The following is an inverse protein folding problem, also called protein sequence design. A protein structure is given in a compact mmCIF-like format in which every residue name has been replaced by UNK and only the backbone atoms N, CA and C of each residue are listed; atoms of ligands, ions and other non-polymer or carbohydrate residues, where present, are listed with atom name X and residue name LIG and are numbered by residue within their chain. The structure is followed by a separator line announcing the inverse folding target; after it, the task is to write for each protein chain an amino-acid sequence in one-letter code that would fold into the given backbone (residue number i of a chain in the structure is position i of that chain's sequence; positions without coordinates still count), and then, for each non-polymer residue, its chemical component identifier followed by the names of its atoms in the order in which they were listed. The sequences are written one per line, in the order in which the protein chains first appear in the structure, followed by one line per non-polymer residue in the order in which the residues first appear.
data_IF_054380332894
#
_entry.id   IF_054380332894
#
_cell.length_a   1.000
_cell.length_b   1.000
_cell.length_c   1.000
_cell.angle_alpha   90.00
_cell.angle_beta   90.00
_cell.angle_gamma   90.00
#
_symmetry.space_group_name_H-M   'P 1'
#
loop_
_entity.id
_entity.type
_entity.pdbx_description
1 polymer ?
#
# COMPACT_ATOMS: atom_id res chain seq x y z
N UNK A 1 -30.66 14.13 -27.79
CA UNK A 1 -31.85 13.49 -26.32
C UNK A 1 -31.67 12.19 -25.71
N UNK A 2 -31.42 13.05 -24.47
CA UNK A 2 -30.94 11.10 -23.76
C UNK A 2 -32.40 9.98 -23.76
N UNK A 3 -31.85 8.95 -24.06
CA UNK A 3 -32.76 7.52 -24.07
C UNK A 3 -33.27 7.47 -22.69
N UNK A 4 -34.21 6.93 -22.45
CA UNK A 4 -35.62 6.60 -21.66
C UNK A 4 -35.74 5.26 -21.54
N UNK A 5 -35.62 4.28 -20.85
CA UNK A 5 -36.07 3.07 -20.53
C UNK A 5 -37.00 2.42 -19.28
N UNK A 6 -38.51 2.14 -19.93
CA UNK A 6 -39.11 1.64 -18.94
C UNK A 6 -38.85 0.71 -18.33
N UNK A 7 -39.22 0.86 -16.88
CA UNK A 7 -38.83 -0.44 -15.58
C UNK A 7 -39.95 -1.27 -15.92
N UNK A 8 -39.91 -2.27 -15.18
CA UNK A 8 -41.10 -3.23 -14.78
C UNK A 8 -41.92 -2.81 -13.81
N UNK A 9 -41.60 -1.55 -12.92
CA UNK A 9 -42.81 -1.15 -12.44
C UNK A 9 -43.35 0.43 -12.98
N UNK A 10 -43.72 0.49 -14.56
CA UNK A 10 -43.71 1.60 -15.31
C UNK A 10 -43.73 2.34 -15.35
N UNK A 11 -42.34 2.81 -14.39
CA UNK A 11 -41.56 3.89 -14.45
C UNK A 11 -41.17 3.95 -15.02
N UNK A 12 -40.63 5.54 -15.85
CA UNK A 12 -39.70 6.32 -16.84
C UNK A 12 -37.61 6.03 -16.36
N UNK A 13 -37.49 5.17 -16.71
CA UNK A 13 -35.57 5.88 -15.92
C UNK A 13 -34.68 6.88 -16.97
N UNK A 14 -33.78 7.57 -16.64
CA UNK A 14 -33.06 8.26 -17.58
C UNK A 14 -31.79 7.21 -17.75
N UNK A 15 -31.27 6.90 -18.09
CA UNK A 15 -30.32 5.56 -18.62
C UNK A 15 -29.08 6.83 -18.59
N UNK A 16 -28.19 6.87 -17.45
CA UNK A 16 -27.21 7.40 -17.77
C UNK A 16 -26.17 7.36 -18.50
N UNK A 17 -25.59 8.16 -19.50
CA UNK A 17 -24.60 7.76 -20.48
C UNK A 17 -23.15 7.01 -20.17
N UNK A 18 -22.40 6.13 -20.61
CA UNK A 18 -21.41 5.46 -20.11
C UNK A 18 -20.41 6.47 -20.00
N UNK A 19 -19.83 6.93 -19.58
CA UNK A 19 -18.47 7.41 -19.37
C UNK A 19 -17.33 7.46 -20.71
N UNK A 20 -17.34 6.67 -21.10
CA UNK A 20 -16.38 6.86 -22.18
C UNK A 20 -16.65 7.12 -23.50
N UNK A 21 -18.01 7.38 -23.37
CA UNK A 21 -18.53 8.59 -24.24
C UNK A 21 -18.49 10.03 -24.11
N UNK A 22 -17.89 10.87 -23.58
CA UNK A 22 -17.79 11.85 -23.26
C UNK A 22 -16.21 12.21 -23.68
N UNK A 23 -16.61 13.72 -24.84
CA UNK A 23 -15.32 13.63 -25.29
C UNK A 23 -14.24 13.95 -24.15
N UNK A 24 -14.81 14.35 -23.11
CA UNK A 24 -13.43 14.80 -22.41
C UNK A 24 -12.35 13.27 -21.85
N UNK A 25 -12.95 12.25 -21.91
CA UNK A 25 -12.49 11.16 -22.18
C UNK A 25 -11.81 10.47 -23.45
N UNK A 26 -11.81 11.11 -24.46
CA UNK A 26 -11.16 10.53 -25.24
C UNK A 26 -9.92 11.90 -24.95
N UNK A 27 -10.21 12.96 -25.26
CA UNK A 27 -9.35 14.34 -24.50
C UNK A 27 -8.21 13.59 -23.99
N UNK A 28 -8.33 13.15 -22.53
CA UNK A 28 -7.49 12.64 -21.62
C UNK A 28 -6.62 11.10 -21.80
N UNK A 29 -7.20 10.39 -22.89
CA UNK A 29 -6.55 9.30 -23.64
C UNK A 29 -5.52 9.88 -24.79
N UNK A 30 -5.83 10.72 -25.44
CA UNK A 30 -4.90 11.71 -26.33
C UNK A 30 -4.03 12.41 -25.72
N UNK A 31 -3.89 12.84 -24.90
CA UNK A 31 -2.97 13.62 -23.90
C UNK A 31 -1.89 12.55 -23.02
N UNK A 32 -2.87 11.16 -23.07
CA UNK A 32 -1.92 10.26 -22.16
C UNK A 32 -0.80 9.61 -23.45
N UNK A 33 -1.42 9.43 -24.86
CA UNK A 33 -0.97 8.90 -25.37
C UNK A 33 0.90 10.21 -26.42
N UNK A 34 -0.16 11.29 -26.40
CA UNK A 34 0.96 12.15 -26.88
C UNK A 34 2.22 12.57 -25.80
N UNK A 35 1.82 12.55 -24.65
CA UNK A 35 2.92 12.51 -23.44
C UNK A 35 4.16 11.39 -23.49
N UNK A 36 3.82 10.46 -24.20
CA UNK A 36 4.70 9.32 -24.20
C UNK A 36 5.51 9.24 -25.70
N UNK A 37 4.99 9.93 -26.53
CA UNK A 37 5.75 10.22 -27.65
C UNK A 37 6.76 11.10 -28.03
N UNK A 38 7.74 11.82 -27.42
CA UNK A 38 8.36 13.26 -27.29
C UNK A 38 9.94 13.19 -27.01
N UNK A 39 10.35 11.90 -27.67
CA UNK A 39 11.75 11.40 -27.27
C UNK A 39 12.63 10.24 -28.24
N UNK A 40 12.00 10.67 -29.42
CA UNK A 40 13.05 10.44 -30.56
C UNK A 40 12.94 10.79 -31.88
N UNK A 41 13.54 11.95 -32.01
CA UNK A 41 13.95 12.15 -33.81
C UNK A 41 14.75 13.65 -33.84
N UNK A 42 16.12 13.72 -34.02
CA UNK A 42 16.84 14.63 -34.25
C UNK A 42 17.20 15.43 -35.46
N UNK A 43 16.98 16.03 -35.67
CA UNK A 43 17.69 16.76 -37.06
C UNK A 43 17.37 18.16 -37.17
N UNK A 44 18.03 19.47 -37.11
CA UNK A 44 18.42 20.20 -38.33
C UNK A 44 18.01 21.56 -38.47
N UNK A 45 18.70 22.53 -38.38
CA UNK A 45 18.82 23.80 -38.72
C UNK A 45 17.87 24.76 -38.73
N UNK A 46 17.53 26.67 -38.64
CA UNK A 46 18.52 27.20 -38.72
C UNK A 46 18.11 28.98 -38.98
N UNK A 47 18.40 29.70 -37.80
CA UNK A 47 18.84 31.03 -37.94
C UNK A 47 17.27 32.01 -37.67
N UNK A 48 17.88 32.32 -37.07
CA UNK A 48 18.17 33.84 -36.42
C UNK A 48 16.87 34.87 -35.37
N UNK A 49 17.55 35.78 -34.66
CA UNK A 49 17.42 36.92 -34.04
C UNK A 49 17.35 37.08 -32.73
N UNK A 50 17.48 37.68 -31.57
CA UNK A 50 17.83 38.35 -30.72
C UNK A 50 16.51 39.37 -29.83
N UNK A 51 16.54 38.62 -28.94
CA UNK A 51 15.97 39.82 -27.99
C UNK A 51 16.04 39.78 -26.64
N UNK A 52 17.36 40.05 -26.07
CA UNK A 52 17.51 40.08 -24.22
C UNK A 52 16.36 40.46 -23.58
N UNK A 53 16.22 39.57 -22.87
CA UNK A 53 15.83 40.31 -21.08
C UNK A 53 15.58 39.23 -19.95
N UNK A 54 16.90 39.58 -19.15
CA UNK A 54 17.56 38.80 -18.31
C UNK A 54 16.09 38.66 -16.94
N UNK A 55 16.09 37.27 -16.87
CA UNK A 55 15.05 36.97 -15.38
C UNK A 55 15.91 35.80 -15.10
N UNK A 56 16.33 36.38 -13.92
CA UNK A 56 16.97 35.26 -12.76
C UNK A 56 16.38 34.04 -12.47
N UNK A 57 17.13 33.05 -13.30
CA UNK A 57 16.42 31.82 -12.54
C UNK A 57 16.89 31.36 -10.99
N UNK A 58 15.63 31.36 -10.31
CA UNK A 58 15.71 31.40 -8.70
C UNK A 58 15.79 29.69 -8.65
N UNK A 59 16.85 29.00 -8.92
CA UNK A 59 16.41 27.48 -8.70
C UNK A 59 16.62 27.07 -7.29
N UNK A 60 14.98 26.96 -7.40
CA UNK A 60 14.40 26.53 -5.85
C UNK A 60 14.71 24.71 -5.75
N UNK A 61 15.89 24.75 -4.80
CA UNK A 61 16.98 23.57 -4.77
C UNK A 61 15.75 23.28 -3.57
N UNK A 62 14.80 21.91 -3.99
CA UNK A 62 14.14 21.14 -3.52
C UNK A 62 15.13 19.95 -2.53
N UNK A 63 15.03 21.26 -1.21
CA UNK A 63 16.16 20.16 -0.61
C UNK A 63 14.79 19.33 0.03
N UNK A 64 15.58 18.05 0.00
CA UNK A 64 15.01 16.20 0.17
C UNK A 64 15.52 16.79 1.47
N UNK A 65 15.00 16.98 2.29
CA UNK A 65 15.30 17.07 4.08
C UNK A 65 15.31 15.17 4.18
N UNK A 66 16.20 14.62 4.27
CA UNK A 66 16.23 13.56 4.62
C UNK A 66 16.33 13.08 6.03
N UNK A 67 14.88 13.07 6.18
CA UNK A 67 14.40 12.85 7.56
C UNK A 67 15.25 11.59 8.37
N UNK A 68 15.95 11.70 8.88
CA UNK A 68 16.93 10.57 9.84
C UNK A 68 15.83 9.44 10.01
N UNK A 69 15.56 8.22 9.38
CA UNK A 69 14.51 7.17 9.45
C UNK A 69 14.32 6.15 10.53
N UNK A 70 13.98 7.49 11.95
CA UNK A 70 13.97 6.61 13.26
C UNK A 70 13.71 5.04 13.28
N UNK A 71 14.93 4.40 12.92
CA UNK A 71 14.36 2.71 13.26
C UNK A 71 13.72 2.56 14.70
N UNK A 72 12.54 2.02 15.06
CA UNK A 72 11.96 1.25 15.67
C UNK A 72 12.37 0.20 15.64
N UNK A 73 11.80 -0.91 17.27
CA UNK A 73 12.23 -2.20 17.43
C UNK A 73 10.75 -2.82 18.30
N UNK A 74 11.19 -3.93 17.89
CA UNK A 74 9.72 -5.02 18.87
C UNK A 74 9.17 -4.85 19.71
N UNK A 75 7.99 -4.33 19.98
CA UNK A 75 7.90 -3.99 21.07
C UNK A 75 7.45 -2.02 21.26
N UNK A 76 8.34 -1.36 20.23
CA UNK A 76 7.95 -0.34 20.34
C UNK A 76 6.52 0.12 19.92
N UNK A 77 5.77 1.45 20.50
CA UNK A 77 4.64 2.52 19.87
C UNK A 77 5.10 2.87 19.22
N UNK A 78 4.28 2.69 17.99
CA UNK A 78 5.13 4.01 16.78
C UNK A 78 3.87 4.41 16.03
N UNK A 79 3.92 5.82 16.24
CA UNK A 79 2.85 6.66 15.77
C UNK A 79 3.54 7.20 14.02
N UNK A 80 2.62 7.08 13.60
CA UNK A 80 2.70 7.70 11.63
C UNK A 80 1.10 7.96 11.49
N UNK A 81 1.54 9.03 10.90
CA UNK A 81 0.35 10.04 10.50
C UNK A 81 -0.72 9.76 11.63
N UNK A 82 -1.91 9.43 11.74
CA UNK A 82 -2.93 9.21 12.76
C UNK A 82 -3.23 7.54 12.95
N UNK A 83 -2.01 6.41 12.70
CA UNK A 83 -2.09 4.78 12.59
C UNK A 83 -1.03 5.05 14.21
N UNK A 84 -1.19 4.29 15.03
CA UNK A 84 0.05 3.65 15.76
C UNK A 84 0.04 2.16 15.75
N UNK A 85 1.30 1.63 15.46
CA UNK A 85 1.44 0.22 15.60
C UNK A 85 2.29 -0.02 16.16
N UNK A 86 2.28 -1.30 16.48
CA UNK A 86 3.24 -2.47 17.65
C UNK A 86 3.45 -3.23 16.75
N UNK A 87 4.32 -4.47 16.73
CA UNK A 87 5.00 -5.09 17.33
C UNK A 87 5.09 -5.70 17.77
N UNK A 88 4.55 -6.87 17.60
CA UNK A 88 4.34 -7.82 19.42
C UNK A 88 4.87 -8.85 19.23
N UNK A 89 4.92 -9.80 17.94
CA UNK A 89 6.31 -10.86 17.88
C UNK A 89 6.75 -11.23 16.33
N UNK A 90 7.90 -11.48 16.15
CA UNK A 90 8.25 -12.77 15.03
C UNK A 90 8.53 -13.71 15.29
N UNK A 91 8.06 -14.96 14.63
CA UNK A 91 8.10 -15.99 14.26
C UNK A 91 8.54 -16.47 12.87
N UNK A 92 9.68 -17.32 12.77
CA UNK A 92 9.71 -18.15 11.81
C UNK A 92 9.26 -19.44 11.75
N UNK A 93 8.48 -20.23 10.85
CA UNK A 93 7.78 -21.01 10.66
C UNK A 93 7.71 -21.71 9.35
N UNK A 94 7.38 -23.09 8.62
CA UNK A 94 6.95 -23.61 7.97
C UNK A 94 5.26 -23.89 7.18
N UNK A 95 4.21 -23.44 8.48
CA UNK A 95 2.66 -23.93 7.69
C UNK A 95 2.47 -22.57 9.20
N UNK A 96 1.17 -22.43 8.64
CA UNK A 96 0.17 -21.59 9.39
C UNK A 96 -1.26 -21.74 9.09
N UNK A 97 -2.37 -21.38 10.31
CA UNK A 97 -3.43 -21.56 10.29
C UNK A 97 -3.91 -22.65 10.85
N UNK A 98 -4.90 -23.56 11.16
CA UNK A 98 -5.65 -24.77 11.87
C UNK A 98 -4.93 -25.84 11.38
N UNK A 99 -4.83 -26.64 12.75
CA UNK A 99 -4.17 -28.08 12.55
C UNK A 99 -4.19 -28.74 11.30
N UNK A 100 -6.01 -28.79 11.22
CA UNK A 100 -6.38 -29.69 10.34
C UNK A 100 -6.07 -29.23 8.59
N UNK A 101 -6.12 -28.28 8.82
CA UNK A 101 -6.18 -27.71 7.08
C UNK A 101 -5.06 -26.42 7.46
N UNK A 102 -3.78 -26.87 7.62
CA UNK A 102 -2.79 -25.63 7.43
C UNK A 102 -2.16 -25.06 6.29
N UNK A 103 -2.05 -24.10 6.03
CA UNK A 103 -1.10 -23.29 4.69
C UNK A 103 0.09 -23.28 5.11
N UNK A 104 0.75 -23.86 3.97
CA UNK A 104 2.15 -24.25 3.80
C UNK A 104 3.18 -23.23 3.25
N UNK A 105 4.41 -22.97 3.79
CA UNK A 105 5.37 -22.19 2.78
C UNK A 105 5.33 -22.53 1.40
N UNK A 106 5.93 -22.19 0.66
CA UNK A 106 6.63 -22.29 -0.17
C UNK A 106 7.54 -22.47 -0.28
N UNK A 107 8.46 -22.12 0.38
CA UNK A 107 10.06 -22.48 1.47
C UNK A 107 9.77 -22.05 3.21
N UNK A 108 9.20 -20.28 3.76
CA UNK A 108 9.42 -20.52 4.80
C UNK A 108 8.57 -19.07 5.56
N UNK A 109 7.67 -18.80 5.56
CA UNK A 109 7.04 -18.14 6.29
C UNK A 109 7.33 -17.01 7.41
N UNK A 110 7.67 -15.95 7.27
CA UNK A 110 8.14 -15.08 8.41
C UNK A 110 6.42 -14.04 9.18
N UNK A 111 6.16 -14.74 9.72
CA UNK A 111 5.28 -14.41 11.12
C UNK A 111 4.89 -12.96 11.92
N UNK A 112 4.66 -11.75 11.43
CA UNK A 112 4.69 -11.10 12.54
C UNK A 112 3.25 -10.55 12.74
N UNK A 113 3.52 -11.11 14.64
CA UNK A 113 2.21 -10.54 14.96
C UNK A 113 2.29 -8.85 15.55
N UNK A 114 1.41 -8.23 14.91
CA UNK A 114 1.37 -7.09 15.66
C UNK A 114 -0.01 -6.50 15.65
N UNK A 115 -0.11 -5.04 16.66
CA UNK A 115 -1.55 -4.44 17.23
C UNK A 115 -1.26 -3.15 15.70
N UNK A 116 -2.58 -2.72 15.56
CA UNK A 116 -2.67 -1.21 14.85
C UNK A 116 -4.01 -0.53 15.78
N UNK A 117 -3.68 0.22 16.29
CA UNK A 117 -4.67 1.00 16.42
C UNK A 117 -4.79 2.59 15.46
N UNK A 118 -6.40 2.93 15.23
CA UNK A 118 -7.06 4.34 14.86
C UNK A 118 -7.23 5.50 15.58
N UNK A 119 -5.64 6.28 15.47
CA UNK A 119 -5.78 7.59 16.84
C UNK A 119 -6.41 8.71 16.35
N UNK A 120 -6.67 8.29 15.04
CA UNK A 120 -7.78 9.50 14.37
C UNK A 120 -9.20 9.93 14.43
N UNK A 121 -9.57 10.39 14.13
CA UNK A 121 -10.93 10.86 13.99
C UNK A 121 -12.24 10.64 13.29
N UNK A 122 -11.52 9.35 12.44
CA UNK A 122 -12.85 9.06 11.48
C UNK A 122 -12.18 7.14 11.24
N UNK A 123 -13.08 6.19 10.84
CA UNK A 123 -12.85 5.15 10.77
C UNK A 123 -11.64 4.56 9.36
N UNK A 124 -10.55 4.00 9.63
CA UNK A 124 -10.17 3.60 8.45
C UNK A 124 -10.21 1.89 8.50
N UNK A 125 -9.73 1.72 6.94
CA UNK A 125 -10.07 0.41 6.66
C UNK A 125 -8.59 -0.10 6.46
N UNK A 126 -8.03 -1.24 7.43
CA UNK A 126 -6.59 -1.84 7.28
C UNK A 126 -6.57 -2.60 6.46
N UNK A 127 -5.09 -2.90 6.16
CA UNK A 127 -5.43 -4.07 5.02
C UNK A 127 -3.90 -4.41 4.77
N UNK A 128 -3.98 -5.86 4.97
CA UNK A 128 -2.05 -6.34 4.98
C UNK A 128 -1.44 -5.65 3.92
N UNK A 129 -1.81 -5.38 2.59
CA UNK A 129 -1.28 -4.57 1.79
C UNK A 129 -0.66 -3.34 2.25
N UNK A 130 -0.60 -2.76 3.33
CA UNK A 130 0.16 -2.04 4.28
C UNK A 130 1.41 -2.33 4.90
N UNK A 131 1.38 -3.52 4.75
CA UNK A 131 2.75 -4.08 5.48
C UNK A 131 3.71 -4.53 4.58
N UNK A 132 4.68 -3.96 4.33
CA UNK A 132 5.63 -4.63 3.77
C UNK A 132 7.31 -4.92 4.27
N UNK A 133 7.86 -6.29 3.85
CA UNK A 133 8.91 -6.63 4.30
C UNK A 133 9.79 -6.26 3.58
N UNK A 134 10.99 -5.30 4.10
CA UNK A 134 12.64 -4.99 3.63
C UNK A 134 13.76 -5.84 4.20
N UNK A 135 14.03 -6.63 3.17
CA UNK A 135 15.40 -7.76 3.71
C UNK A 135 16.59 -7.42 2.30
N UNK A 136 17.25 -7.61 2.85
CA UNK A 136 18.71 -7.60 1.61
C UNK A 136 18.30 -6.53 0.41
N UNK A 137 17.88 -5.44 0.31
CA UNK A 137 17.64 -4.49 -0.07
C UNK A 137 16.28 -4.88 -0.95
N UNK A 138 15.86 -5.74 -1.04
CA UNK A 138 14.56 -6.35 -1.88
C UNK A 138 13.49 -6.16 -0.68
N UNK A 139 12.07 -6.01 -1.29
CA UNK A 139 10.70 -5.31 -0.61
C UNK A 139 10.04 -6.91 -1.29
N UNK A 140 8.96 -7.39 -0.49
CA UNK A 140 8.42 -8.72 0.19
C UNK A 140 6.80 -7.75 0.34
N UNK A 141 5.89 -8.53 -0.42
CA UNK A 141 4.61 -7.85 -0.31
C UNK A 141 4.43 -9.07 0.66
N UNK A 142 3.29 -8.68 1.50
CA UNK A 142 2.49 -9.56 2.75
C UNK A 142 2.05 -10.88 2.21
N UNK A 143 1.60 -12.10 1.95
CA UNK A 143 0.89 -13.20 1.76
C UNK A 143 -0.71 -12.62 2.59
N UNK A 144 -1.40 -12.61 1.49
CA UNK A 144 -2.77 -12.26 1.84
C UNK A 144 -3.72 -13.15 2.34
N UNK A 145 -3.51 -14.79 1.62
CA UNK A 145 -3.94 -15.94 2.07
C UNK A 145 -3.19 -16.13 3.25
N UNK A 146 -2.00 -16.59 3.48
CA UNK A 146 -1.52 -17.21 4.45
C UNK A 146 -1.63 -15.83 5.62
N UNK A 147 -1.69 -14.69 5.66
CA UNK A 147 -1.89 -13.96 6.51
C UNK A 147 -3.65 -14.12 7.06
N UNK A 148 -4.25 -14.43 6.64
CA UNK A 148 -5.70 -14.83 6.43
C UNK A 148 -5.72 -15.98 7.68
N UNK A 149 -4.86 -17.27 7.16
CA UNK A 149 -4.76 -18.40 7.74
C UNK A 149 -4.11 -18.45 9.28
N UNK A 150 -3.31 -17.69 9.07
CA UNK A 150 -2.22 -16.86 10.47
C UNK A 150 -3.18 -16.56 11.59
N UNK A 151 -4.73 -16.13 10.88
CA UNK A 151 -5.55 -15.70 12.28
C UNK A 151 -6.50 -16.40 12.09
N UNK A 152 -7.06 -17.64 11.77
CA UNK A 152 -7.80 -18.63 12.13
C UNK A 152 -7.75 -19.49 13.24
N UNK A 153 -9.06 -19.42 13.84
CA UNK A 153 -8.58 -20.58 15.81
C UNK A 153 -8.65 -21.83 14.71
N UNK A 154 -8.57 -23.32 15.65
CA UNK A 154 -8.39 -24.54 14.71
C UNK A 154 -10.07 -24.94 14.51
N UNK A 155 -11.15 -24.02 14.34
CA UNK A 155 -12.06 -24.41 13.91
C UNK A 155 -12.17 -23.56 12.32
N UNK A 156 -11.17 -23.13 11.76
CA UNK A 156 -11.18 -22.47 10.73
C UNK A 156 -11.93 -21.21 10.85
N UNK A 157 -12.65 -20.37 12.02
CA UNK A 157 -13.41 -19.18 12.16
C UNK A 157 -11.85 -18.02 11.98
N UNK A 158 -12.03 -16.80 11.86
CA UNK A 158 -11.11 -16.18 11.68
C UNK A 158 -11.27 -15.09 13.03
N UNK A 159 -10.22 -14.83 13.57
CA UNK A 159 -10.00 -14.06 15.09
C UNK A 159 -10.46 -13.00 14.99
N UNK A 160 -8.97 -12.38 14.81
CA UNK A 160 -8.26 -11.33 14.04
C UNK A 160 -7.58 -11.23 12.72
N UNK A 161 -7.95 -10.13 11.82
CA UNK A 161 -7.43 -10.13 10.60
C UNK A 161 -7.40 -8.89 10.32
N UNK A 162 -6.04 -8.69 9.47
CA UNK A 162 -6.15 -7.02 8.35
C UNK A 162 -6.54 -7.35 7.08
N UNK A 163 -7.85 -7.91 6.71
CA UNK A 163 -8.37 -8.11 5.74
C UNK A 163 -9.58 -7.11 5.45
N UNK A 164 -9.31 -6.23 4.42
CA UNK A 164 -10.29 -4.86 5.09
C UNK A 164 -11.07 -4.86 6.07
N UNK A 165 -10.27 -4.69 7.09
CA UNK A 165 -11.12 -4.60 8.82
C UNK A 165 -11.58 -3.09 8.80
N UNK A 166 -12.47 -2.47 9.15
CA UNK A 166 -12.63 -1.03 8.97
C UNK A 166 -12.47 -1.08 10.97
N UNK A 167 -11.61 0.14 11.26
CA UNK A 167 -11.06 0.14 12.58
C UNK A 167 -11.78 1.99 12.75
N UNK A 168 -12.52 1.72 13.14
CA UNK A 168 -13.30 2.56 14.33
C UNK A 168 -11.98 3.61 14.72
N UNK A 169 -12.64 5.41 15.04
CA UNK A 169 -11.57 5.80 16.28
C UNK A 169 -11.31 5.33 17.40
N UNK A 170 -10.20 5.33 17.90
CA UNK A 170 -9.43 4.62 19.35
C UNK A 170 -9.60 3.15 19.41
N UNK A 171 -10.18 2.87 18.60
CA UNK A 171 -10.40 1.39 18.08
C UNK A 171 -8.75 0.19 17.85
N UNK A 172 -8.78 -0.38 18.55
CA UNK A 172 -6.56 -1.06 17.89
C UNK A 172 -7.46 -2.99 18.05
N UNK A 173 -6.78 -3.18 17.04
CA UNK A 173 -7.14 -4.49 16.61
C UNK A 173 -5.42 -5.35 16.42
N UNK A 174 -5.74 -6.71 17.17
CA UNK A 174 -4.28 -7.62 16.64
C UNK A 174 -4.56 -8.39 15.81
N UNK A 175 -3.36 -8.63 14.65
CA UNK A 175 -3.33 -9.87 14.04
C UNK A 175 -1.88 -10.05 13.57
N UNK A 176 -2.05 -11.06 12.40
CA UNK A 176 -0.67 -11.57 11.83
C UNK A 176 -0.94 -11.21 10.86
N UNK A 177 0.99 -10.69 10.34
CA UNK A 177 0.96 -10.57 8.76
C UNK A 177 1.77 -11.93 8.25
N UNK A 178 1.67 -12.29 7.35
CA UNK A 178 2.92 -13.12 6.89
C UNK A 178 3.33 -13.05 5.60
N UNK A 179 4.64 -13.41 5.38
CA UNK A 179 5.36 -13.16 4.29
C UNK A 179 6.34 -14.58 3.96
N UNK A 180 5.66 -14.85 2.64
CA UNK A 180 6.26 -16.29 1.91
C UNK A 180 7.89 -16.12 1.54
N UNK A 181 8.71 -16.51 2.16
CA UNK A 181 9.59 -16.06 1.69
C UNK A 181 11.30 -16.78 1.61
N UNK A 182 12.42 -17.28 1.11
CA UNK A 182 13.14 -18.18 1.83
C UNK A 182 13.50 -18.08 3.33
N UNK A 183 14.46 -19.26 3.64
CA UNK A 183 14.97 -19.30 4.77
C UNK A 183 15.89 -18.13 5.10
N UNK A 184 16.65 -18.10 4.09
CA UNK A 184 18.09 -17.11 4.56
C UNK A 184 17.34 -15.77 4.67
N UNK A 185 16.24 -15.77 3.60
CA UNK A 185 15.59 -14.46 4.02
C UNK A 185 14.94 -14.19 5.40
N UNK A 186 14.12 -14.88 5.92
CA UNK A 186 13.54 -14.87 7.31
C UNK A 186 14.39 -14.54 8.06
N UNK A 187 15.14 -15.46 8.41
CA UNK A 187 16.65 -15.28 9.63
C UNK A 187 17.45 -14.28 9.01
N UNK A 188 17.52 -13.14 8.21
CA UNK A 188 18.28 -12.27 8.01
C UNK A 188 17.86 -11.05 9.35
N UNK A 189 19.31 -10.57 9.57
CA UNK A 189 18.91 -9.68 10.88
C UNK A 189 19.33 -8.24 10.37
N UNK A 190 18.50 -8.14 9.29
CA UNK A 190 18.57 -6.48 8.28
C UNK A 190 16.81 -6.64 8.39
N UNK A 191 16.21 -7.23 8.49
CA UNK A 191 14.32 -7.47 8.30
C UNK A 191 14.16 -6.57 9.24
N UNK A 192 13.25 -5.33 8.32
CA UNK A 192 12.74 -4.30 8.49
C UNK A 192 10.91 -4.85 8.07
N UNK A 193 9.97 -4.08 8.80
CA UNK A 193 8.91 -3.83 8.62
C UNK A 193 8.52 -2.69 8.14
N UNK A 194 7.95 -2.32 6.84
CA UNK A 194 7.62 -1.01 6.48
C UNK A 194 6.14 -0.85 6.63
N UNK A 195 5.45 0.17 7.53
CA UNK A 195 3.97 0.06 7.57
C UNK A 195 3.77 1.65 6.92
N UNK A 196 2.28 1.69 6.56
CA UNK A 196 1.77 3.03 5.80
C UNK A 196 0.56 3.11 6.39
N UNK A 197 0.17 4.03 6.24
CA UNK A 197 -1.06 4.96 6.96
C UNK A 197 -2.55 4.63 6.41
N UNK A 198 -2.43 3.45 5.25
CA UNK A 198 -3.86 3.50 4.24
C UNK A 198 -2.95 3.22 2.93
N UNK A 199 -4.12 2.94 1.90
CA UNK A 199 -4.00 2.75 0.42
C UNK A 199 -3.55 3.71 0.06
N UNK A 200 -3.60 4.82 0.03
CA UNK A 200 -2.74 6.09 -0.33
C UNK A 200 -2.22 7.27 0.82
N UNK A 201 -1.57 6.67 1.60
CA UNK A 201 -0.87 7.09 2.85
C UNK A 201 0.64 7.05 2.30
N UNK A 202 1.00 8.56 2.78
CA UNK A 202 2.46 8.75 1.64
C UNK A 202 3.33 8.75 3.15
N UNK A 203 3.08 8.68 3.94
CA UNK A 203 3.49 8.06 5.53
C UNK A 203 3.82 7.03 5.40
N UNK A 204 4.70 6.53 6.25
CA UNK A 204 5.69 5.36 5.96
C UNK A 204 6.55 5.32 7.91
N UNK A 205 6.57 4.07 8.15
CA UNK A 205 7.83 3.41 9.42
C UNK A 205 7.94 2.61 9.04
N UNK A 206 9.37 2.40 9.84
CA UNK A 206 10.49 1.52 9.42
C UNK A 206 10.20 0.61 11.02
N UNK A 207 10.34 -0.64 11.24
CA UNK A 207 10.47 -1.31 12.50
C UNK A 207 11.29 -2.27 12.46
N UNK A 208 12.43 -2.35 12.89
CA UNK A 208 13.46 -3.16 12.92
C UNK A 208 12.43 -4.82 13.49
N UNK A 209 12.65 -5.78 12.95
CA UNK A 209 12.33 -7.09 13.18
C UNK A 209 13.27 -7.99 14.16
N UNK A 210 14.19 -7.67 14.41
CA UNK A 210 15.25 -8.11 15.36
C UNK A 210 15.59 -7.41 16.49
N UNK A 211 15.89 -7.78 17.41
CA UNK A 211 16.36 -7.52 18.77
C UNK A 211 18.33 -6.91 18.82
#
# INVERSE_FOLDING_TARGET
MAKKVMGQDGKMYKVKKPFYKRVWFWVLIVLLFFGIGGALSGGENKDSATATSTSTNKETTKETTAKEEKTYKIGDDVAVGKMEYKVNSVEVVKQVGPSVFPTNAKDTFLVVDLSVKNAGDKAVTVDSSFFKLKADGKTFEADSAASMSANQDENGNITNSFFMESLNPDMQQTGKIVFDISEAQANAQNNVLQAQTGYFGTETVSIALHN
#
